data_IF_795116336374
#
_entry.id   IF_795116336374
#
_cell.length_a   1.000
_cell.length_b   1.000
_cell.length_c   1.000
_cell.angle_alpha   90.00
_cell.angle_beta   90.00
_cell.angle_gamma   90.00
#
_symmetry.space_group_name_H-M   'P 1'
#
loop_
_entity.id
_entity.type
_entity.pdbx_description
1 polymer ?
#
# COMPACT_ATOMS: atom_id res chain seq x y z
N UNK A 1 -9.13 -3.97 17.02
CA UNK A 1 -10.05 -3.92 17.13
C UNK A 1 -11.19 -4.66 16.71
N UNK A 2 -11.90 -4.96 16.99
CA UNK A 2 -13.25 -6.13 16.09
C UNK A 2 -14.06 -5.17 15.58
N UNK A 3 -14.25 -5.29 14.32
CA UNK A 3 -15.29 -4.38 13.33
C UNK A 3 -16.86 -4.53 14.21
N UNK A 4 -17.17 -5.26 14.85
CA UNK A 4 -18.34 -5.28 15.61
C UNK A 4 -18.17 -3.90 16.18
N UNK A 5 -17.12 -4.10 17.18
CA UNK A 5 -17.23 -2.67 18.44
C UNK A 5 -16.95 -1.64 18.00
N UNK A 6 -16.11 -1.34 16.79
CA UNK A 6 -16.74 0.22 16.35
C UNK A 6 -17.88 0.27 15.69
N UNK A 7 -18.41 -0.55 15.03
CA UNK A 7 -20.01 0.17 14.95
C UNK A 7 -21.29 0.11 15.84
N UNK A 8 -20.77 -0.72 16.93
CA UNK A 8 -21.72 -0.70 18.50
C UNK A 8 -21.43 0.80 18.72
N UNK A 9 -20.19 1.23 18.92
CA UNK A 9 -19.29 2.15 19.16
C UNK A 9 -20.38 3.42 18.67
N UNK A 10 -19.93 3.79 17.08
CA UNK A 10 -20.61 4.43 16.33
C UNK A 10 -22.28 4.91 16.50
N UNK A 11 -22.48 3.49 16.54
CA UNK A 11 -24.38 3.28 16.97
C UNK A 11 -24.96 4.06 18.18
N UNK A 12 -23.93 4.06 19.21
CA UNK A 12 -24.17 4.82 20.68
C UNK A 12 -23.87 6.28 20.31
N UNK A 13 -22.64 6.30 19.65
CA UNK A 13 -22.85 8.01 19.67
C UNK A 13 -23.79 8.24 18.60
N UNK A 14 -23.97 7.90 17.84
CA UNK A 14 -25.43 8.32 16.84
C UNK A 14 -26.76 8.47 17.52
N UNK A 15 -26.74 7.87 19.02
CA UNK A 15 -27.78 7.56 19.63
C UNK A 15 -28.69 6.25 19.86
N UNK A 16 -27.91 5.83 18.18
CA UNK A 16 -29.18 4.91 17.73
C UNK A 16 -29.34 3.82 18.73
N UNK A 17 -28.22 2.94 19.63
CA UNK A 17 -27.75 2.03 20.08
C UNK A 17 -28.25 2.93 21.82
N UNK A 18 -28.55 2.43 23.04
CA UNK A 18 -27.97 2.81 24.11
C UNK A 18 -26.74 2.27 24.72
N UNK A 19 -26.13 2.55 25.65
CA UNK A 19 -25.41 2.05 26.27
C UNK A 19 -25.24 0.64 26.68
N UNK A 20 -24.11 -0.23 26.61
CA UNK A 20 -24.81 -1.56 26.49
C UNK A 20 -25.52 -2.42 25.70
N UNK A 21 -26.33 -1.84 25.25
CA UNK A 21 -27.09 -2.78 23.85
C UNK A 21 -26.59 -2.95 23.16
N UNK A 22 -26.74 -3.97 22.33
CA UNK A 22 -26.06 -5.09 21.18
C UNK A 22 -27.13 -4.97 19.82
N UNK A 23 -26.54 -3.92 18.84
CA UNK A 23 -27.69 -4.22 17.28
C UNK A 23 -27.63 -5.73 16.77
N UNK A 24 -29.18 -5.85 16.53
CA UNK A 24 -29.06 -7.61 16.22
C UNK A 24 -28.38 -7.77 14.62
N UNK A 25 -28.13 -8.69 14.87
CA UNK A 25 -27.24 -9.66 13.57
C UNK A 25 -27.48 -9.25 12.49
N UNK A 26 -28.86 -8.53 12.14
CA UNK A 26 -29.41 -8.53 10.74
C UNK A 26 -29.29 -6.79 10.21
N UNK A 27 -29.32 -6.01 11.89
CA UNK A 27 -28.53 -4.16 11.54
C UNK A 27 -27.25 -4.74 11.71
N UNK A 28 -26.67 -5.15 12.10
CA UNK A 28 -25.08 -5.43 11.94
C UNK A 28 -24.34 -5.45 10.97
N UNK A 29 -25.21 -6.77 10.31
CA UNK A 29 -24.59 -7.26 8.81
C UNK A 29 -24.83 -6.06 7.36
N UNK A 30 -26.18 -5.06 8.15
CA UNK A 30 -26.17 -3.85 6.83
C UNK A 30 -25.06 -2.65 7.33
N UNK A 31 -25.10 -2.68 8.88
CA UNK A 31 -24.17 -1.40 9.04
C UNK A 31 -22.69 -2.05 8.46
N UNK A 32 -22.02 -3.13 8.66
CA UNK A 32 -20.81 -3.44 8.07
C UNK A 32 -20.79 -3.12 6.54
N UNK A 33 -22.30 -3.85 5.76
CA UNK A 33 -21.80 -3.65 4.41
C UNK A 33 -21.63 -2.02 4.20
N UNK A 34 -22.61 -1.19 4.98
CA UNK A 34 -22.61 0.43 4.87
C UNK A 34 -21.63 0.98 5.10
N UNK A 35 -20.52 0.26 6.21
CA UNK A 35 -19.20 1.17 6.27
C UNK A 35 -18.15 -0.03 5.31
N UNK A 36 -18.20 -0.76 5.08
CA UNK A 36 -17.57 -1.30 3.56
C UNK A 36 -17.30 -0.46 2.53
N UNK A 37 -18.83 -0.25 1.90
CA UNK A 37 -19.46 0.76 1.14
C UNK A 37 -18.45 1.88 1.14
N UNK A 38 -18.50 2.75 2.39
CA UNK A 38 -17.78 4.43 2.69
C UNK A 38 -15.91 3.75 2.83
N UNK A 39 -15.62 3.04 3.18
CA UNK A 39 -14.67 2.56 3.22
C UNK A 39 -13.79 2.55 1.82
N UNK A 40 -14.41 1.52 1.05
CA UNK A 40 -14.61 1.79 -0.33
C UNK A 40 -14.21 3.15 -1.13
N UNK A 41 -15.46 4.12 -1.09
CA UNK A 41 -15.46 5.14 -1.73
C UNK A 41 -14.86 5.95 -1.09
N UNK A 42 -13.93 6.09 0.39
CA UNK A 42 -13.10 6.73 0.88
C UNK A 42 -11.28 6.14 0.10
N UNK A 43 -11.24 4.51 0.30
CA UNK A 43 -10.41 4.59 -0.36
C UNK A 43 -10.35 5.04 -1.52
N UNK A 44 -10.94 5.07 -2.09
CA UNK A 44 -10.79 5.81 -3.84
C UNK A 44 -10.54 7.30 -3.93
N UNK A 45 -11.31 7.75 -2.87
CA UNK A 45 -11.11 9.05 -2.57
C UNK A 45 -9.88 9.71 -2.00
N UNK A 46 -9.33 8.94 -0.98
CA UNK A 46 -8.32 9.21 -0.05
C UNK A 46 -7.44 8.21 -0.38
N UNK A 47 -6.19 7.81 -0.68
CA UNK A 47 -5.52 6.74 -0.84
C UNK A 47 -5.06 6.25 0.30
N UNK A 48 -6.12 5.89 1.19
CA UNK A 48 -5.70 5.10 2.66
C UNK A 48 -5.18 3.98 1.48
N UNK A 49 -3.79 3.51 1.55
CA UNK A 49 -3.24 2.91 1.10
C UNK A 49 -3.70 1.53 1.97
N UNK A 50 -4.75 0.99 0.96
CA UNK A 50 -4.01 -0.99 1.29
C UNK A 50 -3.08 -1.15 0.62
N UNK A 51 -2.36 -1.40 1.91
CA UNK A 51 -1.02 -2.11 0.92
C UNK A 51 -1.35 -3.10 -0.34
N UNK A 52 -1.80 -2.19 -1.32
CA UNK A 52 -1.87 -3.41 -2.65
C UNK A 52 -0.17 -3.47 -2.75
N UNK A 53 0.08 -4.82 -2.38
CA UNK A 53 1.54 -5.36 -2.44
C UNK A 53 1.26 -5.93 -3.72
N UNK A 54 1.10 -5.32 -5.08
CA UNK A 54 1.79 -5.45 -5.89
C UNK A 54 3.43 -6.12 -6.10
N UNK A 55 3.03 -7.12 -6.21
CA UNK A 55 4.39 -7.99 -6.55
C UNK A 55 5.01 -7.71 -7.97
N UNK A 56 6.39 -6.47 -8.03
CA UNK A 56 7.01 -6.79 -9.34
C UNK A 56 8.02 -7.96 -9.53
N UNK A 57 7.97 -8.61 -10.68
CA UNK A 57 8.84 -9.80 -10.75
C UNK A 57 9.52 -9.30 -11.55
N UNK A 58 10.97 -9.38 -10.71
CA UNK A 58 12.44 -8.72 -11.09
C UNK A 58 13.36 -9.31 -12.00
N UNK A 59 14.02 -8.75 -12.96
CA UNK A 59 14.67 -9.46 -13.85
C UNK A 59 16.33 -8.39 -14.06
N UNK A 60 16.64 -9.16 -13.29
CA UNK A 60 18.17 -8.38 -13.53
C UNK A 60 18.50 -7.37 -14.99
N UNK A 61 18.66 -6.54 -14.64
CA UNK A 61 19.33 -5.44 -15.81
C UNK A 61 18.19 -4.96 -16.37
N UNK A 62 16.98 -4.60 -15.66
CA UNK A 62 15.66 -3.99 -16.42
C UNK A 62 15.05 -2.46 -15.41
N UNK A 63 14.41 -1.73 -16.35
CA UNK A 63 13.90 -0.63 -15.44
C UNK A 63 12.36 -1.20 -15.30
N UNK A 64 11.62 -1.04 -14.11
CA UNK A 64 10.28 -1.45 -14.10
C UNK A 64 9.36 -0.22 -13.95
N UNK A 65 8.29 -0.06 -14.91
CA UNK A 65 7.62 0.60 -15.43
C UNK A 65 6.77 0.70 -14.10
N UNK A 66 6.82 2.03 -13.33
CA UNK A 66 6.23 2.66 -11.79
C UNK A 66 4.79 3.02 -12.11
N UNK A 67 4.32 4.06 -13.48
CA UNK A 67 3.31 4.60 -13.57
C UNK A 67 1.93 4.15 -12.97
N UNK A 68 1.78 3.02 -12.90
CA UNK A 68 0.69 2.43 -12.32
C UNK A 68 0.69 2.71 -10.68
N UNK A 69 1.30 2.49 -10.21
CA UNK A 69 1.89 1.94 -8.83
C UNK A 69 1.43 3.65 -7.45
N UNK A 70 1.79 4.56 -8.43
CA UNK A 70 1.67 5.84 -7.62
C UNK A 70 3.05 5.96 -6.86
N UNK A 71 3.02 6.97 -5.73
CA UNK A 71 4.32 7.32 -5.30
C UNK A 71 4.27 6.11 -3.88
N UNK A 72 4.90 5.23 -4.81
CA UNK A 72 5.34 3.88 -3.77
C UNK A 72 6.17 3.96 -2.11
N UNK A 73 5.61 4.16 -0.91
CA UNK A 73 6.19 4.17 0.13
C UNK A 73 7.21 3.60 0.47
N UNK A 74 7.02 1.96 0.00
CA UNK A 74 7.64 0.28 0.43
C UNK A 74 7.58 0.04 -0.85
N UNK A 75 8.71 -0.41 -1.49
CA UNK A 75 8.77 -1.57 -2.26
C UNK A 75 9.84 -3.00 -1.93
N UNK A 76 9.45 -4.01 -2.65
CA UNK A 76 10.37 -5.08 -2.31
C UNK A 76 10.44 -5.60 -3.57
N UNK A 77 11.43 -6.13 -3.72
CA UNK A 77 11.55 -6.88 -4.61
C UNK A 77 11.62 -8.98 -4.59
N UNK A 78 11.05 -9.78 -5.42
CA UNK A 78 11.34 -11.04 -5.31
C UNK A 78 12.40 -11.87 -5.55
N UNK A 79 13.17 -12.31 -5.28
CA UNK A 79 14.27 -13.11 -6.17
C UNK A 79 14.58 -14.68 -5.53
N UNK A 80 13.15 -15.76 -6.19
CA UNK A 80 13.42 -16.67 -5.67
C UNK A 80 12.43 -16.79 -4.80
N UNK A 81 12.45 -17.42 -3.15
CA UNK A 81 11.94 -17.44 -2.00
C UNK A 81 12.48 -16.08 -1.27
N UNK A 82 13.61 -14.99 -1.28
CA UNK A 82 14.17 -14.23 -0.94
C UNK A 82 13.16 -12.74 -1.31
N UNK A 83 12.99 -12.34 0.11
CA UNK A 83 11.87 -10.94 -0.17
C UNK A 83 13.28 -9.99 0.39
N UNK A 84 13.60 -8.63 -0.43
CA UNK A 84 14.45 -7.50 -0.14
C UNK A 84 13.78 -6.57 -0.52
N UNK A 85 13.70 -5.67 1.14
CA UNK A 85 12.94 -4.29 1.31
C UNK A 85 13.65 -3.26 0.07
N UNK A 86 13.22 -2.44 -0.63
CA UNK A 86 14.41 -1.63 -1.21
C UNK A 86 14.31 -0.31 -0.70
N UNK A 87 15.45 0.56 -0.67
CA UNK A 87 15.54 1.56 -0.10
C UNK A 87 14.63 3.11 -1.08
N UNK A 88 14.62 3.76 -1.34
CA UNK A 88 14.08 4.76 -2.07
C UNK A 88 14.79 5.72 -2.06
N UNK A 89 15.26 6.00 -3.49
CA UNK A 89 16.30 7.05 -3.35
C UNK A 89 15.46 8.44 -3.99
N UNK A 90 15.97 9.53 -3.05
CA UNK A 90 15.39 11.25 -3.93
C UNK A 90 16.14 10.98 -4.84
N UNK A 91 15.81 12.27 -6.71
CA UNK A 91 16.56 12.38 -7.43
C UNK A 91 17.96 12.67 -7.15
N UNK A 92 18.54 13.48 -6.09
CA UNK A 92 19.76 14.13 -5.14
C UNK A 92 20.40 12.80 -5.08
N UNK A 93 19.79 11.85 -4.62
CA UNK A 93 20.75 11.08 -4.50
C UNK A 93 20.99 10.12 -5.30
N UNK A 94 20.03 9.86 -6.43
CA UNK A 94 20.42 9.02 -7.44
C UNK A 94 21.33 9.41 -8.75
N UNK A 95 21.22 10.68 -8.51
CA UNK A 95 22.59 11.45 -9.23
C UNK A 95 23.82 11.67 -8.81
N UNK A 96 23.92 11.79 -7.65
CA UNK A 96 25.14 10.90 -7.13
C UNK A 96 25.46 10.29 -7.42
N UNK A 97 25.11 8.83 -7.46
CA UNK A 97 25.78 7.48 -7.70
C UNK A 97 26.61 7.51 -9.63
N UNK A 98 27.80 7.52 -9.35
CA UNK A 98 28.23 8.02 -10.53
C UNK A 98 28.27 6.53 -11.55
N UNK A 99 28.62 5.24 -10.95
CA UNK A 99 28.13 4.02 -11.83
C UNK A 99 26.94 3.54 -11.81
N UNK A 100 26.02 3.43 -12.53
CA UNK A 100 24.68 3.00 -12.49
C UNK A 100 24.10 1.79 -13.45
N UNK A 101 25.95 1.05 -13.81
CA UNK A 101 25.51 -0.16 -14.13
C UNK A 101 25.75 -1.31 -13.45
N UNK A 102 24.70 -1.98 -12.93
CA UNK A 102 24.91 -3.21 -11.81
C UNK A 102 24.04 -4.56 -12.82
N UNK A 103 24.67 -5.16 -12.99
CA UNK A 103 24.38 -6.47 -13.40
C UNK A 103 24.49 -7.59 -12.75
N UNK A 104 23.46 -8.15 -12.34
CA UNK A 104 24.24 -9.71 -11.45
C UNK A 104 23.92 -9.46 -10.03
N UNK A 105 23.28 -8.77 -9.66
CA UNK A 105 23.15 -8.28 -7.57
C UNK A 105 22.15 -7.75 -7.55
N UNK A 106 21.18 -8.89 -6.61
CA UNK A 106 20.11 -8.44 -5.98
C UNK A 106 20.14 -6.84 -5.56
N UNK A 107 18.89 -5.95 -6.35
CA UNK A 107 18.85 -4.80 -5.71
C UNK A 107 18.49 -4.47 -4.27
N UNK A 108 18.87 -3.56 -3.31
CA UNK A 108 19.05 -2.88 -2.07
C UNK A 108 18.03 -1.58 -2.18
N UNK A 109 18.23 -0.81 -3.60
CA UNK A 109 17.66 0.70 -4.02
C UNK A 109 16.67 0.69 -4.85
N UNK A 110 15.81 1.92 -5.26
CA UNK A 110 15.08 1.84 -6.07
C UNK A 110 14.95 3.45 -6.30
N UNK A 111 15.36 3.96 -7.34
CA UNK A 111 14.89 5.31 -7.71
C UNK A 111 13.42 5.67 -9.38
N UNK A 112 12.74 6.24 -9.15
CA UNK A 112 12.04 6.74 -9.80
C UNK A 112 11.84 7.77 -10.12
N UNK A 113 12.03 8.07 -12.10
CA UNK A 113 11.98 9.18 -12.41
C UNK A 113 10.60 9.93 -12.89
N UNK A 114 10.97 11.53 -13.06
CA UNK A 114 9.10 12.18 -13.61
C UNK A 114 8.00 11.44 -14.41
N UNK A 115 8.60 10.44 -15.44
CA UNK A 115 8.03 9.66 -16.22
C UNK A 115 7.53 8.90 -15.47
N UNK A 116 7.86 8.04 -14.18
CA UNK A 116 7.39 6.85 -13.13
C UNK A 116 7.76 5.61 -13.98
N UNK A 117 9.25 5.87 -14.40
CA UNK A 117 10.14 5.04 -14.53
C UNK A 117 10.65 4.11 -13.39
N UNK A 118 10.84 3.05 -12.47
CA UNK A 118 11.42 2.77 -11.72
C UNK A 118 12.92 1.97 -11.86
N UNK A 119 14.25 2.55 -11.27
CA UNK A 119 15.87 2.31 -11.84
C UNK A 119 15.89 1.83 -10.48
N UNK A 120 16.75 0.16 -10.84
CA UNK A 120 16.94 -0.55 -10.00
C UNK A 120 18.35 -0.60 -9.56
N UNK A 121 18.88 -0.23 -8.08
CA UNK A 121 20.44 -0.49 -7.61
C UNK A 121 20.66 -1.37 -6.73
N UNK A 122 21.84 -1.70 -6.60
CA UNK A 122 22.32 -2.48 -5.35
C UNK A 122 22.46 -1.90 -4.32
#
# INVERSE_FOLDING_TARGET
>A
MKREAIIEGALQELGVLAVGETASASDNKVAIEALDSILDELSDRYMWSRERQDDVAYIAGNTVDMTTYGKAHTVKVLAGNAETYLGILTEPQWMAIPDKTVTGTIPTHIHVDSEGIGHLYP
#
